data_IF_009621381379
#
_entry.id   IF_009621381379
#
_cell.length_a   1.000
_cell.length_b   1.000
_cell.length_c   1.000
_cell.angle_alpha   90.00
_cell.angle_beta   90.00
_cell.angle_gamma   90.00
#
_symmetry.space_group_name_H-M   'P 1'
#
loop_
_entity.id
_entity.type
_entity.pdbx_description
1 polymer ?
#
# COMPACT_ATOMS: atom_id res chain seq x y z
N UNK A 1 -14.82 6.62 29.47
CA UNK A 1 -14.81 6.27 27.85
C UNK A 1 -14.11 7.10 26.96
N UNK A 2 -13.74 6.02 26.07
CA UNK A 2 -12.81 6.49 25.04
C UNK A 2 -13.20 6.28 23.98
N UNK A 3 -12.71 6.88 22.36
CA UNK A 3 -14.00 7.25 21.78
C UNK A 3 -12.26 6.49 20.91
N UNK A 4 -13.17 5.36 19.38
CA UNK A 4 -12.46 4.16 19.27
C UNK A 4 -12.78 4.29 17.88
N UNK A 5 -12.17 4.90 16.72
CA UNK A 5 -12.43 4.82 15.55
C UNK A 5 -12.17 3.40 14.93
N UNK A 6 -12.51 2.85 13.82
CA UNK A 6 -11.73 1.33 13.50
C UNK A 6 -13.12 0.81 12.13
N UNK A 7 -12.56 0.91 10.92
CA UNK A 7 -13.17 0.54 9.96
C UNK A 7 -14.17 1.12 9.59
N UNK A 8 -14.03 2.57 9.31
CA UNK A 8 -15.22 4.02 9.19
C UNK A 8 -16.22 3.92 10.54
N UNK A 9 -16.30 3.04 11.18
CA UNK A 9 -16.82 3.23 12.52
C UNK A 9 -16.70 3.77 13.84
N UNK A 10 -17.18 4.78 14.35
CA UNK A 10 -17.05 5.26 15.62
C UNK A 10 -17.90 4.26 16.71
N UNK A 11 -17.25 3.84 17.86
CA UNK A 11 -17.58 3.55 19.27
C UNK A 11 -17.17 4.12 20.01
N UNK A 12 -17.47 3.87 21.54
CA UNK A 12 -16.90 4.07 22.59
C UNK A 12 -16.19 3.14 23.36
N UNK A 13 -15.53 2.68 23.86
CA UNK A 13 -14.84 1.91 24.98
C UNK A 13 -14.90 2.62 26.27
N UNK A 14 -15.28 1.64 27.45
CA UNK A 14 -15.57 1.82 28.41
C UNK A 14 -14.31 1.96 29.57
N UNK A 15 -14.34 2.48 30.46
CA UNK A 15 -13.07 2.31 31.34
C UNK A 15 -13.01 0.82 31.96
N UNK A 16 -11.71 0.31 31.56
CA UNK A 16 -11.27 -0.88 32.03
C UNK A 16 -11.52 -1.90 30.98
N UNK A 17 -12.60 -1.17 30.11
CA UNK A 17 -13.02 -2.57 28.87
C UNK A 17 -11.69 -2.67 27.59
N UNK A 18 -11.45 -4.13 27.81
CA UNK A 18 -10.35 -3.84 26.20
C UNK A 18 -11.14 -3.48 25.32
N UNK A 19 -9.96 -3.50 23.88
CA UNK A 19 -10.91 -2.85 22.72
C UNK A 19 -11.71 -4.12 21.79
N UNK A 20 -10.87 -5.47 22.17
CA UNK A 20 -11.93 -6.48 22.00
C UNK A 20 -13.44 -6.48 22.37
N UNK A 21 -13.52 -6.42 23.79
CA UNK A 21 -14.72 -6.59 24.17
C UNK A 21 -15.89 -5.37 24.10
N UNK A 22 -15.27 -4.21 23.78
CA UNK A 22 -15.92 -3.05 22.80
C UNK A 22 -16.59 -3.59 21.65
N UNK A 23 -15.44 -3.78 21.04
CA UNK A 23 -15.68 -4.32 19.45
C UNK A 23 -17.05 -5.39 19.54
N UNK A 24 -16.98 -6.74 20.68
CA UNK A 24 -17.94 -7.14 20.38
C UNK A 24 -19.48 -7.04 21.06
N UNK A 25 -19.31 -5.95 22.26
CA UNK A 25 -20.13 -5.12 22.48
C UNK A 25 -21.31 -4.44 21.40
N UNK A 26 -20.36 -3.81 20.65
CA UNK A 26 -21.09 -2.90 19.60
C UNK A 26 -21.37 -3.21 18.27
N UNK A 27 -21.00 -5.00 18.01
CA UNK A 27 -21.22 -5.44 17.20
C UNK A 27 -20.36 -5.22 16.14
N UNK A 28 -19.37 -4.31 16.16
CA UNK A 28 -17.89 -4.23 15.41
C UNK A 28 -17.15 -5.81 15.28
N UNK A 29 -16.99 -5.77 13.83
CA UNK A 29 -16.52 -7.18 13.13
C UNK A 29 -15.13 -7.42 13.29
N UNK A 30 -14.33 -8.43 14.61
CA UNK A 30 -12.42 -8.36 14.93
C UNK A 30 -12.51 -9.95 14.76
N UNK A 31 -11.64 -10.23 14.04
CA UNK A 31 -11.48 -11.74 14.56
C UNK A 31 -10.45 -12.19 15.91
N UNK A 32 -11.73 -12.79 16.80
CA UNK A 32 -10.71 -13.62 18.04
C UNK A 32 -11.17 -14.76 17.96
N UNK A 33 -10.10 -15.33 19.49
CA UNK A 33 -10.65 -16.34 19.70
C UNK A 33 -10.21 -16.45 21.58
N UNK A 34 -9.15 -16.61 21.50
CA UNK A 34 -8.84 -17.12 23.33
C UNK A 34 -8.96 -15.81 24.19
N UNK A 35 -8.78 -14.67 23.57
CA UNK A 35 -8.72 -14.07 24.61
C UNK A 35 -7.73 -13.27 25.39
N UNK A 36 -6.81 -14.27 25.47
CA UNK A 36 -5.50 -14.31 26.83
C UNK A 36 -4.54 -13.91 25.89
N UNK A 37 -4.35 -13.30 24.60
CA UNK A 37 -3.52 -12.69 23.98
C UNK A 37 -2.43 -13.78 22.95
N UNK A 38 -2.71 -14.98 23.48
CA UNK A 38 -1.84 -15.95 22.76
C UNK A 38 -2.04 -16.68 21.15
N UNK A 39 -3.07 -16.41 20.98
CA UNK A 39 -3.72 -16.70 19.71
C UNK A 39 -3.13 -15.63 18.70
N UNK A 40 -3.10 -14.44 19.21
CA UNK A 40 -3.01 -12.91 18.40
C UNK A 40 -4.15 -12.81 17.01
N UNK A 41 -5.16 -13.24 17.18
CA UNK A 41 -5.90 -13.35 15.69
C UNK A 41 -6.81 -11.65 16.04
N UNK A 42 -7.18 -11.10 17.18
CA UNK A 42 -7.17 -9.81 17.65
C UNK A 42 -6.64 -8.67 17.32
N UNK A 43 -5.45 -8.89 16.40
CA UNK A 43 -4.65 -8.24 15.73
C UNK A 43 -5.00 -6.84 15.30
N UNK A 44 -4.73 -5.85 15.70
CA UNK A 44 -5.13 -4.63 14.91
C UNK A 44 -3.85 -3.69 15.04
N UNK A 45 -4.21 -2.46 14.18
CA UNK A 45 -2.87 -1.49 14.03
C UNK A 45 -3.41 0.25 14.71
N UNK A 46 -2.10 -0.03 15.12
CA UNK A 46 -3.26 2.01 15.65
C UNK A 46 -2.28 2.53 14.60
N UNK A 47 -3.75 3.14 14.10
CA UNK A 47 -2.98 4.27 13.04
C UNK A 47 -2.59 6.22 14.09
N UNK A 48 -3.65 6.30 15.12
CA UNK A 48 -3.30 7.30 15.62
C UNK A 48 -4.50 6.74 17.39
N UNK A 49 -3.32 8.23 17.96
CA UNK A 49 -3.53 7.94 19.39
C UNK A 49 -2.65 7.01 19.87
N UNK A 50 -2.32 6.77 21.36
CA UNK A 50 -1.04 5.73 22.09
C UNK A 50 -2.13 4.74 22.70
N UNK A 51 -1.83 3.37 22.10
CA UNK A 51 -2.07 1.98 23.12
C UNK A 51 -0.99 2.25 23.80
N UNK A 52 -1.55 1.02 25.52
CA UNK A 52 -0.72 0.89 26.02
C UNK A 52 -0.09 -0.21 25.66
N UNK A 53 1.44 -0.02 26.55
CA UNK A 53 2.82 -1.05 25.54
C UNK A 53 2.26 -2.54 26.09
N UNK A 54 1.72 -2.73 26.88
CA UNK A 54 0.92 -4.01 27.50
C UNK A 54 0.18 -4.83 26.76
N UNK A 55 -0.52 -3.94 25.65
CA UNK A 55 -0.88 -4.45 24.38
C UNK A 55 -0.11 -5.23 23.25
N UNK A 56 0.62 -4.85 23.16
CA UNK A 56 1.92 -4.45 22.43
C UNK A 56 2.93 -6.26 22.74
N UNK A 57 3.08 -6.44 23.75
CA UNK A 57 4.26 -7.23 24.70
C UNK A 57 4.47 -8.12 24.44
N UNK A 58 3.47 -9.56 24.01
CA UNK A 58 3.89 -10.36 23.83
C UNK A 58 3.42 -10.79 21.87
N UNK A 59 3.99 -9.34 20.96
CA UNK A 59 4.02 -9.68 20.19
C UNK A 59 5.41 -9.67 19.58
N UNK A 60 5.72 -10.14 18.52
CA UNK A 60 7.12 -10.24 17.85
C UNK A 60 7.61 -8.33 17.77
N UNK A 61 9.02 -8.04 17.43
CA UNK A 61 9.41 -6.49 17.14
C UNK A 61 8.78 -5.87 16.54
N UNK A 62 9.30 -7.00 15.06
CA UNK A 62 8.55 -6.17 14.01
C UNK A 62 7.04 -5.63 13.90
N UNK A 63 6.12 -6.45 14.68
CA UNK A 63 5.17 -6.09 15.22
C UNK A 63 4.56 -4.70 15.83
N UNK A 64 5.37 -4.54 16.89
CA UNK A 64 4.93 -3.82 17.76
C UNK A 64 5.84 -2.40 17.45
N UNK A 65 6.95 -2.17 16.24
CA UNK A 65 7.74 -1.17 15.33
C UNK A 65 6.41 -0.82 14.69
N UNK A 66 5.95 -1.39 14.51
CA UNK A 66 5.10 -1.04 13.22
C UNK A 66 3.30 -0.82 13.53
N UNK A 67 3.64 -0.57 15.12
CA UNK A 67 2.52 -0.23 15.71
C UNK A 67 0.71 -1.17 15.78
N UNK A 68 1.62 -2.30 16.21
CA UNK A 68 0.42 -3.33 16.63
C UNK A 68 -0.11 -3.76 17.65
N UNK A 69 -1.22 -3.59 17.76
CA UNK A 69 -1.24 -4.34 19.35
C UNK A 69 -2.52 -5.42 19.25
N UNK A 70 -2.86 -6.65 20.73
CA UNK A 70 -3.42 -6.85 20.46
C UNK A 70 -4.94 -6.59 21.42
N UNK A 71 -5.97 -6.56 20.49
CA UNK A 71 -7.30 -5.67 20.71
C UNK A 71 -7.95 -6.39 22.29
N UNK A 72 -7.24 -7.07 22.40
CA UNK A 72 -7.81 -8.72 23.82
C UNK A 72 -7.05 -7.67 25.52
N UNK A 73 -5.97 -7.25 24.97
CA UNK A 73 -5.34 -7.30 25.77
C UNK A 73 -4.51 -5.63 26.25
N UNK A 74 -5.80 -4.78 24.80
CA UNK A 74 -5.73 -3.26 24.69
C UNK A 74 -6.75 -2.90 25.63
N UNK A 75 -6.11 -2.53 27.16
CA UNK A 75 -7.09 -1.11 27.43
C UNK A 75 -7.11 0.18 27.23
N UNK A 76 -7.59 0.97 26.43
CA UNK A 76 -7.15 2.09 25.87
C UNK A 76 -7.25 3.50 27.35
N UNK A 77 -6.40 4.09 27.45
CA UNK A 77 -6.22 5.56 28.22
C UNK A 77 -6.91 6.86 27.79
N UNK A 78 -7.12 6.61 26.11
CA UNK A 78 -7.21 7.94 25.00
C UNK A 78 -7.95 7.51 23.86
N UNK A 79 -8.22 8.59 23.04
CA UNK A 79 -8.45 7.88 21.78
C UNK A 79 -7.66 7.30 21.36
N UNK A 80 -8.10 6.54 19.90
CA UNK A 80 -7.42 5.17 19.44
C UNK A 80 -8.07 5.51 18.01
N UNK A 81 -7.59 5.85 17.22
CA UNK A 81 -7.90 5.02 15.81
C UNK A 81 -7.09 3.96 15.12
N UNK A 82 -8.04 3.09 14.34
CA UNK A 82 -7.35 1.99 14.65
C UNK A 82 -7.64 1.03 13.36
N UNK A 83 -6.89 0.57 12.21
CA UNK A 83 -6.91 0.04 11.33
C UNK A 83 -6.93 -1.85 11.35
N UNK A 84 -7.78 -2.54 10.71
CA UNK A 84 -7.59 -4.28 10.54
C UNK A 84 -5.89 -4.66 10.01
N UNK A 85 -5.60 -5.91 10.85
CA UNK A 85 -4.70 -6.54 10.44
C UNK A 85 -3.88 -6.13 8.76
N UNK A 86 -3.12 -5.38 8.25
CA UNK A 86 -3.04 -6.03 6.75
C UNK A 86 -2.23 -7.09 6.60
N UNK A 87 -2.55 -8.06 5.60
CA UNK A 87 -1.70 -9.23 5.10
C UNK A 87 0.26 -9.02 4.95
N UNK A 88 -0.11 -7.77 4.64
CA UNK A 88 1.56 -7.12 4.13
C UNK A 88 2.11 -6.98 5.65
N UNK A 89 1.61 -6.96 6.95
CA UNK A 89 2.28 -6.97 8.34
C UNK A 89 2.59 -8.22 8.92
N UNK A 90 1.42 -9.35 8.19
CA UNK A 90 1.36 -11.08 8.87
C UNK A 90 2.53 -11.85 8.23
N UNK A 91 3.76 -12.18 9.19
CA UNK A 91 4.50 -13.31 9.04
C UNK A 91 3.33 -14.77 9.10
N UNK A 92 3.45 -15.65 7.76
CA UNK A 92 2.80 -17.40 7.68
C UNK A 92 4.37 -17.84 7.97
N UNK A 93 4.06 -18.41 9.53
CA UNK A 93 5.27 -19.63 9.90
C UNK A 93 5.60 -20.52 8.77
N UNK A 94 6.62 -21.05 8.24
CA UNK A 94 6.73 -21.91 7.05
C UNK A 94 7.86 -22.52 7.33
N UNK A 95 7.73 -23.75 7.10
CA UNK A 95 9.03 -25.14 7.18
C UNK A 95 9.22 -25.48 6.10
N UNK A 96 10.52 -25.43 5.71
CA UNK A 96 11.45 -25.61 4.07
C UNK A 96 11.25 -27.12 3.56
N UNK A 97 10.53 -27.79 2.98
CA UNK A 97 10.94 -29.24 2.93
C UNK A 97 11.94 -29.78 1.74
N UNK A 98 12.36 -28.45 0.72
CA UNK A 98 13.02 -29.15 -0.65
C UNK A 98 13.64 -27.78 -1.66
N UNK A 99 14.25 -28.03 -1.93
CA UNK A 99 14.85 -27.29 -3.12
C UNK A 99 15.30 -28.10 -4.06
N UNK A 100 15.44 -27.86 -5.36
CA UNK A 100 15.66 -27.71 -6.74
C UNK A 100 15.94 -26.87 -7.79
N UNK A 101 17.55 -27.44 -8.45
CA UNK A 101 17.80 -26.01 -9.30
C UNK A 101 17.53 -26.36 -10.30
N UNK A 102 17.02 -25.14 -11.03
CA UNK A 102 16.49 -24.51 -12.48
C UNK A 102 17.86 -24.78 -13.29
N UNK A 103 17.87 -25.86 -14.62
CA UNK A 103 18.99 -25.06 -15.44
C UNK A 103 19.67 -24.08 -15.74
N UNK A 104 18.34 -22.97 -15.86
CA UNK A 104 18.69 -21.49 -15.66
C UNK A 104 19.47 -20.46 -14.50
N UNK A 105 19.65 -21.24 -13.42
CA UNK A 105 20.01 -20.36 -12.51
C UNK A 105 19.39 -19.91 -11.45
N UNK A 106 17.62 -20.44 -11.05
CA UNK A 106 16.73 -20.34 -10.73
C UNK A 106 17.06 -21.70 -10.03
N UNK A 107 16.25 -21.32 -8.67
CA UNK A 107 15.66 -22.25 -7.51
C UNK A 107 14.45 -22.37 -7.56
N UNK A 108 13.81 -23.51 -6.93
CA UNK A 108 12.23 -23.95 -7.03
C UNK A 108 12.32 -24.49 -5.21
N UNK A 109 11.71 -23.47 -4.02
CA UNK A 109 11.75 -24.02 -3.22
C UNK A 109 10.42 -25.06 -2.60
N UNK A 110 10.51 -25.95 -1.90
CA UNK A 110 9.19 -26.11 -1.61
C UNK A 110 9.04 -26.43 -0.18
N UNK A 111 7.85 -25.65 0.15
CA UNK A 111 7.71 -25.34 1.81
C UNK A 111 6.22 -25.75 2.44
N UNK A 112 5.90 -25.87 3.64
CA UNK A 112 4.53 -26.51 4.13
C UNK A 112 4.47 -24.75 4.72
N UNK A 113 3.50 -24.16 4.98
CA UNK A 113 2.72 -22.90 5.50
C UNK A 113 1.90 -23.73 7.05
N UNK A 114 2.15 -23.08 8.37
CA UNK A 114 1.59 -23.79 9.10
C UNK A 114 0.28 -22.84 9.36
N UNK A 115 -0.85 -21.94 8.32
CA UNK A 115 -1.78 -22.02 7.76
C UNK A 115 -1.93 -21.86 6.50
N UNK A 116 -3.33 -21.64 6.36
CA UNK A 116 -3.57 -21.82 4.38
C UNK A 116 -3.24 -20.45 4.17
N UNK A 117 -2.39 -20.70 2.95
CA UNK A 117 -1.85 -19.70 2.29
C UNK A 117 -2.64 -19.08 0.59
N UNK A 118 -3.94 -18.19 1.03
CA UNK A 118 -4.74 -18.80 -0.52
C UNK A 118 -3.31 -17.24 -1.40
N UNK A 119 -3.05 -17.60 -2.57
CA UNK A 119 -2.49 -16.74 -3.70
C UNK A 119 -2.90 -17.22 -4.78
N UNK A 120 -2.09 -15.89 -5.78
CA UNK A 120 -2.46 -16.35 -7.17
C UNK A 120 -1.08 -17.08 -7.65
N UNK A 121 -1.18 -18.28 -8.77
CA UNK A 121 0.22 -18.06 -9.15
C UNK A 121 0.82 -16.82 -9.96
N UNK A 122 2.24 -16.69 -9.70
CA UNK A 122 2.83 -15.45 -9.76
C UNK A 122 3.26 -14.21 -8.79
N UNK A 123 1.97 -14.39 -8.40
CA UNK A 123 2.43 -13.54 -6.98
C UNK A 123 3.48 -13.51 -6.41
N UNK A 124 4.52 -12.48 -5.61
CA UNK A 124 5.40 -12.46 -5.05
C UNK A 124 4.99 -12.72 -3.69
N UNK A 125 6.18 -13.09 -2.76
CA UNK A 125 6.62 -13.23 -1.21
C UNK A 125 7.83 -12.82 -0.68
N UNK A 126 7.85 -12.29 0.43
CA UNK A 126 9.27 -12.44 0.60
C UNK A 126 9.60 -13.28 2.25
N UNK A 127 10.55 -14.09 2.03
CA UNK A 127 11.01 -14.79 2.93
C UNK A 127 12.14 -14.03 4.44
N UNK A 128 11.65 -14.59 5.54
CA UNK A 128 12.62 -13.49 6.61
C UNK A 128 12.86 -15.14 7.47
N UNK A 129 13.95 -14.66 8.26
CA UNK A 129 15.14 -15.51 8.71
C UNK A 129 14.98 -16.88 8.63
N UNK A 130 15.26 -17.76 9.17
CA UNK A 130 15.63 -19.28 8.88
C UNK A 130 16.57 -19.02 8.33
N UNK A 131 17.47 -20.07 7.41
CA UNK A 131 18.70 -19.90 6.46
C UNK A 131 19.20 -19.08 5.80
N UNK A 132 18.27 -18.10 5.64
CA UNK A 132 17.92 -16.72 4.72
C UNK A 132 18.31 -15.31 5.64
N UNK A 133 19.66 -14.95 5.50
CA UNK A 133 20.69 -13.85 5.81
C UNK A 133 20.04 -12.06 5.91
N UNK A 134 19.09 -12.39 4.59
CA UNK A 134 18.11 -10.71 4.55
C UNK A 134 16.61 -11.47 3.98
N UNK A 135 15.75 -10.63 4.11
CA UNK A 135 14.80 -10.91 3.47
C UNK A 135 15.45 -11.02 1.36
N UNK A 136 14.21 -12.19 1.86
CA UNK A 136 14.87 -13.29 0.66
C UNK A 136 12.91 -13.13 -0.02
N UNK A 137 12.76 -11.90 -1.75
CA UNK A 137 11.76 -12.08 -2.88
C UNK A 137 12.17 -13.54 -3.27
N UNK A 138 10.46 -13.73 -3.42
CA UNK A 138 10.40 -15.61 -3.95
C UNK A 138 8.96 -14.95 -4.88
N UNK A 139 8.71 -16.20 -5.81
CA UNK A 139 7.80 -16.02 -6.33
C UNK A 139 7.05 -17.33 -6.55
N UNK A 140 5.58 -17.20 -5.88
CA UNK A 140 4.43 -17.94 -5.86
C UNK A 140 3.98 -18.76 -6.97
N UNK A 141 4.80 -20.34 -7.55
CA UNK A 141 4.33 -20.53 -8.64
C UNK A 141 3.33 -21.89 -8.97
N UNK A 142 3.07 -22.70 -7.82
CA UNK A 142 2.09 -23.47 -7.58
C UNK A 142 1.79 -24.14 -6.31
N UNK A 143 1.23 -24.80 -6.78
CA UNK A 143 0.96 -26.04 -5.13
C UNK A 143 0.98 -27.57 -5.59
N UNK A 144 1.84 -28.16 -5.13
CA UNK A 144 1.35 -29.97 -5.17
C UNK A 144 -0.03 -30.00 -4.50
N UNK A 145 -0.48 -30.62 -5.27
CA UNK A 145 -1.71 -31.29 -5.16
C UNK A 145 -2.02 -32.23 -4.33
N UNK A 146 -0.36 -33.16 -4.33
CA UNK A 146 -0.74 -34.52 -4.00
C UNK A 146 0.11 -34.31 -2.29
N UNK A 147 0.92 -33.45 -2.32
CA UNK A 147 1.56 -33.13 -1.17
C UNK A 147 0.81 -31.57 -0.29
N UNK A 148 -0.06 -31.07 -1.03
CA UNK A 148 0.13 -29.90 -0.53
C UNK A 148 0.98 -28.80 -0.22
N UNK A 149 2.47 -29.17 -0.85
CA UNK A 149 3.76 -28.22 -0.75
C UNK A 149 3.58 -26.73 -1.74
N UNK A 150 3.61 -26.00 -0.90
CA UNK A 150 3.52 -24.42 -2.38
C UNK A 150 5.00 -24.65 -2.29
N UNK A 151 4.69 -23.77 -3.77
CA UNK A 151 6.36 -23.73 -4.76
C UNK A 151 6.49 -22.52 -4.93
N UNK A 152 7.53 -22.16 -4.49
CA UNK A 152 8.30 -20.17 -4.91
C UNK A 152 9.61 -20.49 -5.44
N UNK A 153 9.87 -19.68 -6.49
CA UNK A 153 11.11 -20.01 -7.64
C UNK A 153 11.84 -18.70 -7.17
N UNK A 154 13.02 -18.79 -6.33
CA UNK A 154 14.21 -17.36 -6.27
C UNK A 154 15.41 -17.84 -7.13
N UNK A 155 16.03 -16.63 -7.78
CA UNK A 155 17.21 -16.62 -8.06
C UNK A 155 17.70 -16.95 -6.96
N UNK A 156 19.06 -17.72 -7.82
CA UNK A 156 20.26 -18.74 -6.72
C UNK A 156 21.04 -17.80 -6.64
N UNK A 157 21.07 -16.82 -7.14
CA UNK A 157 22.22 -15.28 -6.20
C UNK A 157 21.78 -14.75 -5.04
N UNK A 158 20.44 -14.95 -4.19
CA UNK A 158 20.19 -14.90 -3.11
C UNK A 158 19.86 -15.59 -2.32
N UNK A 159 20.36 -17.25 -2.72
CA UNK A 159 20.56 -17.74 -1.61
C UNK A 159 22.14 -17.87 -1.32
N UNK A 160 22.46 -18.16 0.37
CA UNK A 160 23.26 -18.15 0.78
C UNK A 160 24.07 -19.68 0.45
N UNK A 161 25.50 -19.74 0.45
CA UNK A 161 26.34 -20.81 -0.26
C UNK A 161 25.46 -22.10 0.34
N UNK A 162 25.26 -21.82 2.12
CA UNK A 162 25.10 -23.54 2.80
C UNK A 162 23.72 -23.74 1.83
N UNK A 163 22.73 -23.39 1.18
CA UNK A 163 21.36 -23.59 1.17
C UNK A 163 21.16 -24.45 -0.45
N UNK A 164 22.73 -24.85 -0.60
CA UNK A 164 23.17 -25.16 -1.88
C UNK A 164 23.69 -26.62 -1.32
N UNK A 165 23.72 -26.93 -0.19
CA UNK A 165 24.16 -28.16 -0.04
C UNK A 165 22.91 -29.61 0.47
N UNK A 166 23.44 -30.76 -0.17
CA UNK A 166 21.84 -31.84 0.07
C UNK A 166 21.69 -31.94 1.39
N UNK A 167 20.35 -31.56 1.71
CA UNK A 167 19.59 -31.29 2.51
C UNK A 167 19.50 -30.58 3.52
N UNK A 168 20.32 -29.84 3.77
CA UNK A 168 20.80 -28.13 4.42
C UNK A 168 19.54 -27.37 4.60
N UNK A 169 18.49 -27.58 3.40
CA UNK A 169 17.30 -26.87 3.83
C UNK A 169 16.26 -27.27 4.62
N UNK A 170 16.15 -29.14 4.30
CA UNK A 170 15.19 -29.45 4.58
C UNK A 170 14.77 -29.77 7.03
N UNK A 171 13.50 -29.05 6.81
CA UNK A 171 13.25 -28.89 7.91
C UNK A 171 12.95 -27.15 8.79
N UNK A 172 14.05 -26.33 7.52
CA UNK A 172 14.58 -25.00 8.32
C UNK A 172 13.16 -24.08 8.65
N UNK A 173 12.92 -23.85 9.47
CA UNK A 173 11.88 -22.74 9.87
C UNK A 173 12.04 -20.97 8.96
N UNK A 174 11.32 -20.77 8.58
CA UNK A 174 11.25 -19.31 8.22
C UNK A 174 9.51 -18.87 8.30
N UNK A 175 9.95 -17.51 8.44
CA UNK A 175 8.98 -16.70 8.56
C UNK A 175 8.14 -15.76 6.72
N UNK A 176 7.30 -15.97 6.26
CA UNK A 176 6.68 -15.55 4.69
C UNK A 176 5.73 -14.50 5.23
N UNK A 177 6.22 -13.17 4.83
CA UNK A 177 5.30 -12.04 4.11
C UNK A 177 4.63 -11.96 2.84
N UNK A 178 3.37 -11.97 2.79
CA UNK A 178 2.81 -11.97 1.23
C UNK A 178 1.59 -13.11 1.31
N UNK A 179 1.42 -13.37 -0.25
CA UNK A 179 1.59 -13.29 -0.87
C UNK A 179 1.10 -11.28 -1.22
N UNK A 180 1.67 -10.67 -2.34
CA UNK A 180 1.60 -9.49 -2.75
C UNK A 180 1.01 -9.87 -4.58
N UNK A 181 0.68 -8.43 -4.52
CA UNK A 181 0.20 -8.70 -5.83
C UNK A 181 1.01 -8.33 -6.92
N UNK A 182 0.40 -9.60 -8.15
CA UNK A 182 0.99 -9.43 -9.27
C UNK A 182 1.47 -8.10 -9.62
N UNK A 183 2.94 -7.57 -9.75
CA UNK A 183 3.49 -6.41 -10.44
C UNK A 183 3.51 -6.67 -11.87
N UNK A 184 2.74 -5.99 -12.64
CA UNK A 184 3.08 -6.14 -13.94
C UNK A 184 4.08 -5.50 -14.04
N UNK A 185 4.80 -6.34 -15.40
CA UNK A 185 6.20 -6.21 -16.13
C UNK A 185 6.61 -4.77 -16.55
N UNK A 186 5.69 -4.23 -17.09
CA UNK A 186 5.35 -2.79 -17.76
C UNK A 186 4.10 -1.69 -17.49
N UNK A 187 3.92 -0.66 -17.40
CA UNK A 187 2.93 0.18 -17.84
C UNK A 187 1.93 -0.63 -18.61
N UNK A 188 0.50 -0.54 -18.07
CA UNK A 188 -0.40 -0.78 -18.56
C UNK A 188 -0.53 -0.13 -20.07
N UNK A 189 -1.27 -0.46 -21.27
CA UNK A 189 -1.50 0.24 -22.46
C UNK A 189 -2.77 1.07 -22.25
N UNK A 190 -3.22 2.23 -22.84
CA UNK A 190 -4.17 2.22 -23.11
C UNK A 190 -5.55 1.89 -23.35
N UNK A 191 -6.23 1.36 -22.81
CA UNK A 191 -7.72 0.59 -22.94
C UNK A 191 -8.07 1.13 -24.60
N UNK A 192 -8.34 0.31 -25.01
CA UNK A 192 -9.06 0.50 -26.87
C UNK A 192 -10.04 1.65 -26.61
N UNK A 193 -9.92 2.63 -27.30
CA UNK A 193 -11.25 3.54 -27.50
C UNK A 193 -12.31 3.38 -27.53
N UNK A 194 -13.36 3.89 -26.51
CA UNK A 194 -15.03 3.85 -26.39
C UNK A 194 -15.50 5.10 -26.67
N UNK A 195 -16.10 5.21 -28.49
CA UNK A 195 -16.35 6.81 -27.56
C UNK A 195 -18.22 6.92 -27.30
N UNK A 196 -18.58 5.61 -27.48
CA UNK A 196 -20.19 5.77 -27.42
C UNK A 196 -20.07 5.77 -25.52
N UNK A 197 -19.04 5.36 -24.95
CA UNK A 197 -18.89 5.61 -23.22
C UNK A 197 -18.99 7.01 -23.06
N UNK A 198 -18.29 7.74 -23.67
CA UNK A 198 -17.82 9.07 -23.26
C UNK A 198 -19.27 9.99 -23.91
N UNK A 199 -20.17 9.20 -24.89
CA UNK A 199 -21.41 9.81 -24.84
C UNK A 199 -22.20 9.74 -24.06
N UNK A 200 -22.15 7.90 -23.53
CA UNK A 200 -23.15 7.90 -22.44
C UNK A 200 -23.37 8.68 -21.14
N UNK A 201 -22.24 9.00 -20.88
CA UNK A 201 -21.41 9.98 -19.86
C UNK A 201 -21.60 11.14 -20.32
N UNK A 202 -22.61 11.53 -21.18
CA UNK A 202 -23.04 13.05 -21.31
C UNK A 202 -21.58 13.86 -21.88
N UNK A 203 -21.20 13.38 -23.24
CA UNK A 203 -19.89 13.92 -23.67
C UNK A 203 -19.11 14.72 -22.13
N UNK A 204 -18.77 14.10 -20.98
CA UNK A 204 -18.45 14.43 -20.47
C UNK A 204 -18.53 15.38 -18.67
N UNK A 205 -19.57 16.01 -19.18
CA UNK A 205 -20.12 16.73 -18.34
C UNK A 205 -20.70 15.97 -17.08
N UNK A 206 -21.27 14.77 -17.48
CA UNK A 206 -21.17 13.82 -15.53
C UNK A 206 -19.59 13.37 -15.29
N UNK A 207 -19.06 13.21 -16.03
CA UNK A 207 -17.66 12.63 -15.64
C UNK A 207 -16.85 13.68 -14.63
N UNK A 208 -16.83 15.26 -15.40
CA UNK A 208 -16.61 16.36 -14.31
C UNK A 208 -17.84 16.34 -12.99
N UNK A 209 -18.77 16.28 -13.07
CA UNK A 209 -19.40 16.88 -11.89
C UNK A 209 -19.43 15.27 -10.68
N UNK A 210 -19.15 14.45 -11.12
CA UNK A 210 -18.83 12.99 -10.22
C UNK A 210 -17.47 13.39 -9.77
N UNK A 211 -16.46 13.77 -10.65
CA UNK A 211 -14.93 14.24 -10.08
C UNK A 211 -14.95 15.46 -8.93
N UNK A 212 -15.80 15.95 -9.23
CA UNK A 212 -16.44 17.48 -8.03
C UNK A 212 -16.76 16.69 -7.08
N UNK A 213 -17.96 15.81 -6.75
CA UNK A 213 -18.29 15.23 -5.69
C UNK A 213 -17.18 13.84 -5.19
N UNK A 214 -16.70 13.62 -6.01
CA UNK A 214 -15.45 12.17 -5.35
C UNK A 214 -14.40 13.39 -4.71
N UNK A 215 -13.87 14.34 -5.29
CA UNK A 215 -12.90 15.11 -4.38
C UNK A 215 -13.08 16.01 -3.33
N UNK A 216 -14.20 16.18 -3.10
CA UNK A 216 -14.66 16.55 -2.05
C UNK A 216 -14.79 15.41 -1.15
N UNK A 217 -15.15 14.54 -1.38
CA UNK A 217 -14.82 13.08 -0.79
C UNK A 217 -13.23 12.91 0.07
N UNK A 218 -12.55 13.44 -0.94
CA UNK A 218 -11.57 12.64 -0.69
C UNK A 218 -10.73 13.44 -0.10
N UNK A 219 -10.60 15.15 -0.57
CA UNK A 219 -9.95 16.10 0.12
C UNK A 219 -10.46 15.67 1.82
N UNK A 220 -11.83 15.17 2.15
CA UNK A 220 -12.30 15.21 3.97
C UNK A 220 -12.30 13.94 4.22
N UNK A 221 -11.51 13.29 3.46
CA UNK A 221 -11.25 11.88 4.50
C UNK A 221 -9.90 12.13 4.57
N UNK A 222 -9.88 11.37 6.20
CA UNK A 222 -8.37 11.32 6.85
C UNK A 222 -7.22 10.33 6.09
N UNK A 223 -7.69 9.64 5.64
CA UNK A 223 -6.86 8.23 4.65
C UNK A 223 -6.22 8.94 3.61
N UNK A 224 -7.10 9.49 2.86
CA UNK A 224 -6.78 10.09 1.45
C UNK A 224 -5.95 11.13 1.43
N UNK A 225 -6.88 12.48 2.21
CA UNK A 225 -5.90 13.81 2.06
C UNK A 225 -4.95 14.37 2.15
N UNK A 226 -4.03 13.48 3.32
CA UNK A 226 -2.71 13.38 3.53
C UNK A 226 -1.90 13.04 2.22
N UNK A 227 -2.56 12.89 1.04
CA UNK A 227 -1.85 12.06 -0.14
C UNK A 227 -2.12 13.61 -1.16
N UNK A 228 -2.46 14.65 -0.96
CA UNK A 228 -3.24 15.78 -1.49
C UNK A 228 -3.03 17.44 -1.01
N UNK A 229 -2.13 17.04 -0.15
CA UNK A 229 -2.23 18.85 0.80
C UNK A 229 -1.20 19.96 0.05
N UNK A 230 -0.32 19.47 -1.13
CA UNK A 230 0.28 20.43 -2.07
C UNK A 230 -0.25 20.15 -3.12
N UNK A 231 -2.06 20.03 -3.57
CA UNK A 231 -1.97 19.64 -4.95
C UNK A 231 -3.71 20.08 -4.71
N UNK A 232 -3.97 21.19 -5.39
CA UNK A 232 -5.14 21.95 -5.29
C UNK A 232 -6.23 20.89 -6.72
N UNK A 233 -7.50 20.96 -5.57
CA UNK A 233 -8.70 20.05 -5.91
C UNK A 233 -8.99 20.10 -7.69
N UNK A 234 -9.07 21.12 -8.04
CA UNK A 234 -8.92 21.45 -9.63
C UNK A 234 -8.36 20.99 -10.03
N UNK A 235 -6.75 21.31 -9.95
CA UNK A 235 -6.24 20.59 -10.45
C UNK A 235 -5.94 18.81 -11.03
N UNK A 236 -6.44 18.20 -9.89
CA UNK A 236 -6.40 16.74 -9.75
C UNK A 236 -7.55 16.10 -10.63
N UNK A 237 -8.88 17.23 -10.23
CA UNK A 237 -10.46 16.75 -11.00
C UNK A 237 -9.81 16.89 -12.89
N UNK A 238 -9.27 18.17 -13.10
CA UNK A 238 -9.10 18.38 -14.42
C UNK A 238 -7.76 17.05 -15.18
N UNK A 239 -6.73 17.11 -14.46
CA UNK A 239 -6.20 15.79 -14.61
C UNK A 239 -6.82 14.45 -15.00
N UNK A 240 -7.75 13.85 -13.81
CA UNK A 240 -8.36 13.03 -13.69
C UNK A 240 -9.67 12.69 -15.33
N UNK A 241 -9.99 14.08 -15.56
CA UNK A 241 -10.81 14.24 -16.61
C UNK A 241 -10.34 14.55 -17.49
N UNK A 242 -8.88 15.07 -18.19
CA UNK A 242 -8.80 14.64 -19.20
C UNK A 242 -8.13 13.42 -19.45
N UNK A 243 -7.70 13.17 -18.88
CA UNK A 243 -7.02 11.26 -18.63
C UNK A 243 -8.23 10.36 -19.01
N UNK A 244 -9.80 10.28 -18.49
CA UNK A 244 -10.35 9.74 -18.70
C UNK A 244 -10.83 9.84 -20.28
N UNK A 245 -11.10 10.85 -20.68
CA UNK A 245 -11.28 11.68 -21.57
C UNK A 245 -10.36 11.07 -23.01
N UNK A 246 -9.14 11.01 -22.66
CA UNK A 246 -8.13 10.52 -23.47
C UNK A 246 -8.49 8.84 -23.80
N UNK A 247 -8.67 8.05 -22.58
CA UNK A 247 -8.97 6.56 -22.65
C UNK A 247 -10.47 6.83 -23.42
N UNK A 248 -11.63 6.96 -23.49
CA UNK A 248 -12.59 6.70 -23.88
C UNK A 248 -12.72 7.01 -25.39
N UNK A 249 -12.19 8.65 -25.65
CA UNK A 249 -12.42 9.23 -26.98
C UNK A 249 -10.81 8.61 -27.92
N UNK A 250 -9.75 8.45 -27.29
CA UNK A 250 -8.45 8.44 -28.35
C UNK A 250 -8.19 9.75 -28.27
N UNK A 251 -8.42 10.44 -28.09
CA UNK A 251 -7.89 12.10 -28.74
C UNK A 251 -6.78 12.21 -27.65
N UNK A 252 -5.92 12.71 -27.73
CA UNK A 252 -4.38 13.38 -26.99
C UNK A 252 -4.63 14.02 -26.40
N UNK A 253 -5.39 14.31 -25.44
CA UNK A 253 -5.76 15.61 -24.66
C UNK A 253 -5.15 15.72 -23.03
N UNK A 254 -4.74 14.61 -22.58
CA UNK A 254 -4.20 14.36 -21.28
C UNK A 254 -2.15 14.87 -21.74
N UNK A 255 -2.05 15.41 -20.30
CA UNK A 255 -0.41 16.29 -20.46
C UNK A 255 -0.36 15.80 -18.99
N UNK A 256 0.28 14.97 -18.36
CA UNK A 256 0.60 14.26 -17.50
C UNK A 256 1.29 12.67 -17.26
N UNK A 257 1.47 12.50 -16.05
CA UNK A 257 2.19 11.00 -15.90
C UNK A 257 0.97 10.12 -15.87
N UNK A 258 1.54 8.86 -16.21
CA UNK A 258 0.44 7.47 -16.22
C UNK A 258 0.16 7.28 -14.50
N UNK A 259 -0.51 6.61 -15.03
CA UNK A 259 -0.95 5.49 -13.34
C UNK A 259 0.09 4.71 -12.40
N UNK A 260 0.94 4.38 -13.41
CA UNK A 260 2.38 3.87 -12.56
C UNK A 260 3.26 4.73 -12.54
N UNK A 261 3.48 5.75 -12.92
CA UNK A 261 4.42 6.86 -12.66
C UNK A 261 3.91 7.89 -11.42
N UNK A 262 2.77 8.62 -11.71
CA UNK A 262 2.37 9.65 -11.41
C UNK A 262 1.31 9.14 -9.43
N UNK A 263 1.61 8.23 -8.83
CA UNK A 263 1.89 8.04 -7.39
C UNK A 263 3.23 6.88 -7.07
N UNK A 264 4.28 6.66 -8.03
CA UNK A 264 5.50 5.87 -8.12
C UNK A 264 6.01 5.73 -6.62
N UNK A 265 6.04 6.74 -5.61
CA UNK A 265 6.42 7.13 -4.38
C UNK A 265 5.80 6.76 -3.00
N UNK A 266 4.47 6.46 -3.44
CA UNK A 266 2.88 6.43 -2.39
C UNK A 266 3.10 4.52 -2.45
N UNK A 267 2.91 3.94 -1.41
CA UNK A 267 2.26 3.14 -0.76
C UNK A 267 0.90 3.05 -1.19
N UNK A 268 0.20 2.15 -2.10
CA UNK A 268 -1.24 2.43 -2.06
C UNK A 268 -1.51 0.79 -2.26
N UNK A 269 -2.26 0.47 -0.41
CA UNK A 269 -2.39 -0.69 -0.89
C UNK A 269 -3.75 -1.30 -1.47
N UNK A 270 -4.04 -2.65 -1.30
CA UNK A 270 -5.52 -2.46 -2.11
C UNK A 270 -6.47 -2.64 -1.53
N UNK A 271 -6.56 -2.38 0.15
CA UNK A 271 -7.54 -1.52 1.07
C UNK A 271 -8.06 -0.46 0.79
N UNK A 272 -6.60 0.30 0.78
CA UNK A 272 -7.08 1.68 0.27
C UNK A 272 -7.63 1.78 -1.17
N UNK A 273 -6.93 1.54 -2.33
CA UNK A 273 -7.88 1.20 -3.73
C UNK A 273 -9.00 0.75 -3.48
N UNK A 274 -9.56 -0.27 -2.87
CA UNK A 274 -10.76 -0.19 -2.35
C UNK A 274 -11.45 0.83 -1.83
N UNK A 275 -10.98 1.69 -0.83
CA UNK A 275 -11.57 2.50 0.22
C UNK A 275 -12.03 3.87 -1.31
N UNK A 276 -10.89 3.71 -2.18
CA UNK A 276 -11.19 5.44 -3.13
C UNK A 276 -12.60 5.09 -4.17
N UNK A 277 -12.12 3.21 -4.26
CA UNK A 277 -13.39 2.98 -5.40
C UNK A 277 -14.95 3.26 -4.81
N UNK A 278 -15.03 3.35 -3.18
CA UNK A 278 -16.12 2.87 -2.56
C UNK A 278 -16.35 4.71 -2.90
N UNK A 279 -15.78 5.38 -2.35
CA UNK A 279 -15.95 6.96 -2.17
C UNK A 279 -16.39 7.41 -4.24
N UNK A 280 -15.64 6.82 -5.16
CA UNK A 280 -16.06 6.82 -6.26
C UNK A 280 -17.37 6.86 -6.94
N UNK A 281 -17.47 5.18 -6.51
CA UNK A 281 -19.18 4.48 -6.49
C UNK A 281 -20.11 5.59 -5.45
N UNK A 282 -20.04 6.05 -4.73
CA UNK A 282 -20.87 7.02 -3.89
C UNK A 282 -21.28 8.05 -4.79
N UNK A 283 -20.06 9.17 -5.08
CA UNK A 283 -20.03 10.26 -5.86
C UNK A 283 -21.41 9.88 -7.15
N UNK A 284 -20.82 8.91 -7.66
CA UNK A 284 -21.62 8.05 -8.71
C UNK A 284 -23.11 8.01 -8.79
N UNK A 285 -23.57 7.90 -7.58
CA UNK A 285 -24.65 7.24 -7.34
C UNK A 285 -25.29 8.99 -7.12
N UNK A 286 -24.55 9.52 -6.41
CA UNK A 286 -25.06 11.22 -5.67
C UNK A 286 -24.97 12.03 -7.25
N UNK A 287 -24.74 12.12 -7.75
CA UNK A 287 -24.75 12.30 -9.63
C UNK A 287 -26.05 11.77 -10.31
N UNK A 288 -26.51 10.53 -9.82
CA UNK A 288 -27.44 9.81 -10.70
C UNK A 288 -26.86 9.31 -11.95
N UNK A 289 -25.69 8.26 -11.83
CA UNK A 289 -25.49 8.07 -12.88
C UNK A 289 -26.39 6.53 -13.11
N UNK A 290 -26.40 6.01 -14.24
CA UNK A 290 -27.44 4.64 -13.95
C UNK A 290 -26.60 3.56 -13.56
N UNK A 291 -26.83 2.30 -12.72
CA UNK A 291 -25.94 0.78 -13.47
C UNK A 291 -24.87 0.86 -14.40
N UNK A 292 -25.08 1.28 -15.55
CA UNK A 292 -24.33 0.90 -17.24
C UNK A 292 -23.75 2.22 -16.97
N UNK A 293 -23.70 3.25 -16.90
CA UNK A 293 -23.13 4.10 -16.73
C UNK A 293 -21.83 3.94 -15.88
N UNK A 294 -22.14 3.36 -14.45
CA UNK A 294 -21.08 3.31 -13.59
C UNK A 294 -20.48 2.23 -14.15
N UNK A 295 -20.92 0.81 -14.75
CA UNK A 295 -20.09 -0.08 -14.84
C UNK A 295 -18.95 -0.16 -15.97
N UNK A 296 -19.35 1.05 -17.12
CA UNK A 296 -18.58 1.46 -17.78
C UNK A 296 -17.61 2.15 -17.57
N UNK A 297 -17.93 2.88 -16.62
CA UNK A 297 -16.83 3.66 -16.14
C UNK A 297 -15.77 2.99 -15.62
N UNK A 298 -16.29 2.23 -14.54
CA UNK A 298 -15.40 1.31 -13.39
C UNK A 298 -14.33 0.67 -14.70
N UNK A 299 -14.62 -0.27 -15.47
CA UNK A 299 -13.60 -0.54 -16.29
C UNK A 299 -12.47 0.23 -16.77
N UNK A 300 -12.58 1.51 -16.86
CA UNK A 300 -11.01 2.60 -17.20
C UNK A 300 -10.35 2.25 -15.61
N UNK A 301 -11.11 2.38 -14.50
CA UNK A 301 -10.30 2.71 -13.02
C UNK A 301 -9.42 1.29 -12.53
N UNK A 302 -10.48 0.23 -12.86
CA UNK A 302 -9.80 -1.24 -13.02
C UNK A 302 -8.75 -1.26 -13.75
N UNK A 303 -8.50 -1.19 -14.49
CA UNK A 303 -7.75 -1.36 -16.03
C UNK A 303 -6.19 -0.78 -15.16
N UNK A 304 -5.92 0.23 -14.54
CA UNK A 304 -4.85 0.63 -13.79
C UNK A 304 -4.86 0.07 -12.69
N UNK A 305 -5.39 -1.14 -12.37
CA UNK A 305 -5.36 -1.52 -10.78
C UNK A 305 -3.80 -1.79 -10.41
N UNK A 306 -3.15 -2.59 -11.73
CA UNK A 306 -2.25 -3.11 -11.52
C UNK A 306 -0.99 -1.76 -11.56
N UNK A 307 -1.13 -0.99 -12.09
CA UNK A 307 -0.28 0.34 -11.95
C UNK A 307 -0.38 1.51 -11.43
N UNK A 308 -1.58 1.19 -10.11
CA UNK A 308 -1.64 1.71 -8.78
C UNK A 308 -1.30 1.18 -7.33
N UNK A 309 -1.83 -0.20 -7.44
CA UNK A 309 -1.76 -1.42 -5.89
C UNK A 309 -0.77 -1.15 -6.25
N UNK A 310 0.27 -1.13 -5.04
CA UNK A 310 1.45 -1.33 -4.66
C UNK A 310 1.54 -1.49 -2.89
N UNK A 311 2.68 -2.07 -2.57
CA UNK A 311 3.35 -2.68 -1.39
C UNK A 311 4.76 -1.98 -0.72
N UNK A 312 5.14 -1.60 -2.19
CA UNK A 312 6.71 -0.77 -1.72
C UNK A 312 6.48 0.36 -2.97
N UNK A 313 7.03 1.94 -2.63
CA UNK A 313 6.96 2.83 -4.00
C UNK A 313 8.05 1.58 -5.09
N UNK A 314 7.21 2.39 -6.04
CA UNK A 314 8.25 2.13 -7.38
C UNK A 314 9.42 3.30 -7.63
N UNK A 315 10.17 2.91 -8.15
CA UNK A 315 11.01 3.64 -8.83
C UNK A 315 10.47 4.84 -10.23
N UNK A 316 10.34 5.98 -10.23
CA UNK A 316 9.98 6.55 -11.25
C UNK A 316 10.62 6.19 -12.66
N UNK A 317 9.88 5.93 -14.03
CA UNK A 317 10.51 6.33 -15.07
C UNK A 317 9.99 6.89 -16.49
N UNK A 318 10.95 7.01 -17.30
CA UNK A 318 11.21 7.94 -18.29
C UNK A 318 11.54 7.59 -19.36
N UNK A 319 10.47 6.92 -20.02
CA UNK A 319 11.03 5.76 -21.31
C UNK A 319 11.69 4.83 -20.52
N UNK A 320 12.68 3.95 -21.18
CA UNK A 320 13.55 2.84 -20.30
C UNK A 320 14.29 3.56 -19.10
N UNK A 321 14.43 4.99 -18.71
CA UNK A 321 15.63 5.31 -18.24
C UNK A 321 14.73 5.22 -16.55
N UNK A 322 15.85 4.27 -15.21
CA UNK A 322 15.17 5.00 -14.17
C UNK A 322 15.45 6.39 -13.80
N UNK A 323 14.61 7.31 -13.03
CA UNK A 323 15.12 8.45 -12.59
C UNK A 323 14.84 8.22 -10.67
N UNK A 324 15.93 8.16 -10.60
CA UNK A 324 16.24 8.59 -8.84
C UNK A 324 15.91 9.85 -8.37
N UNK A 325 14.51 9.98 -7.73
CA UNK A 325 14.08 10.95 -7.11
C UNK A 325 14.01 11.18 -5.46
N UNK A 326 14.51 10.13 -5.24
CA UNK A 326 14.92 10.01 -3.36
C UNK A 326 15.79 10.34 -3.17
N UNK A 327 16.77 11.81 -3.53
CA UNK A 327 17.86 12.05 -3.16
C UNK A 327 17.96 13.29 -2.88
N UNK A 328 19.12 13.94 -1.84
CA UNK A 328 19.19 15.37 -1.96
C UNK A 328 20.20 15.63 -2.64
N UNK A 329 20.04 16.80 -3.26
CA UNK A 329 21.20 17.59 -3.95
C UNK A 329 21.30 18.87 -4.19
N UNK A 330 22.25 19.80 -4.22
CA UNK A 330 22.80 21.02 -4.12
C UNK A 330 22.65 22.36 -4.74
N UNK A 331 22.42 23.47 -4.69
CA UNK A 331 22.27 24.19 -5.97
C UNK A 331 22.84 25.59 -5.16
N UNK A 332 23.35 26.35 -6.39
CA UNK A 332 23.69 27.89 -5.66
C UNK A 332 22.79 28.43 -5.79
N UNK A 333 21.63 28.90 -5.05
CA UNK A 333 20.66 30.31 -5.54
C UNK A 333 20.69 31.43 -6.22
N UNK A 334 20.57 31.23 -7.59
CA UNK A 334 20.82 32.88 -7.97
C UNK A 334 20.00 34.06 -7.68
N UNK A 335 18.51 33.64 -6.77
CA UNK A 335 17.69 35.07 -6.22
C UNK A 335 17.70 34.11 -4.87
N UNK A 336 17.32 35.14 -4.00
CA UNK A 336 16.40 34.68 -2.22
C UNK A 336 15.64 33.66 -2.83
N UNK A 337 15.85 33.13 -1.50
CA UNK A 337 13.81 31.88 -1.23
C UNK A 337 14.46 32.36 0.25
N UNK A 338 13.21 31.11 0.52
CA UNK A 338 13.10 30.99 2.37
C UNK A 338 13.05 29.53 2.50
N UNK A 339 13.68 29.08 3.61
CA UNK A 339 13.93 27.93 4.23
C UNK A 339 12.60 27.31 4.41
N UNK A 340 12.11 25.80 3.70
CA UNK A 340 11.10 25.56 3.59
C UNK A 340 10.90 24.43 5.40
N UNK A 341 12.16 24.11 6.42
CA UNK A 341 12.32 23.74 7.51
C UNK A 341 12.22 24.51 8.61
N UNK A 342 12.91 26.29 8.54
CA UNK A 342 12.83 27.13 9.70
C UNK A 342 11.54 28.65 9.42
N UNK A 343 11.51 28.44 7.95
CA UNK A 343 11.01 29.71 7.43
C UNK A 343 11.76 31.06 7.10
N UNK A 344 12.80 30.72 7.87
CA UNK A 344 14.05 31.90 7.57
C UNK A 344 14.57 31.97 6.14
N UNK A 345 14.68 33.82 5.85
CA UNK A 345 15.10 34.09 4.44
C UNK A 345 17.05 32.94 4.40
N UNK A 346 16.70 32.84 2.92
CA UNK A 346 18.47 32.27 2.41
C UNK A 346 18.12 33.41 1.21
N UNK A 347 19.48 33.79 1.76
CA UNK A 347 19.95 35.11 0.70
C UNK A 347 20.22 34.43 -0.75
N UNK A 348 19.99 35.00 -1.59
CA UNK A 348 20.74 34.66 -3.25
C UNK A 348 22.55 34.47 -3.43
N UNK A 349 22.99 33.44 -3.70
CA UNK A 349 24.26 33.05 -3.85
C UNK A 349 24.52 32.22 -2.44
N UNK A 350 23.69 31.84 -1.82
CA UNK A 350 23.85 30.74 -1.11
C UNK A 350 23.87 29.66 -1.68
N UNK A 351 24.65 28.74 -1.40
CA UNK A 351 24.35 27.10 -1.21
C UNK A 351 23.17 26.05 -0.71
N UNK A 352 22.91 25.61 -0.77
CA UNK A 352 20.97 25.36 -0.28
C UNK A 352 21.48 23.42 -1.05
N UNK A 353 21.46 22.86 0.27
CA UNK A 353 20.52 21.20 0.05
C UNK A 353 18.77 21.42 -0.45
N UNK A 354 18.34 20.73 -1.68
CA UNK A 354 17.13 20.68 -1.68
C UNK A 354 16.72 18.94 -1.99
N UNK A 355 15.86 18.47 -1.72
CA UNK A 355 15.17 16.93 -2.13
C UNK A 355 14.74 16.80 -3.44
N UNK A 356 15.27 16.01 -4.10
CA UNK A 356 15.52 16.17 -5.45
C UNK A 356 13.26 15.77 -5.84
N UNK A 357 12.51 15.32 -5.60
CA UNK A 357 11.69 15.07 -5.71
C UNK A 357 10.77 16.15 -5.16
N UNK A 358 10.14 16.28 -3.96
CA UNK A 358 10.10 17.73 -2.68
C UNK A 358 9.95 18.99 -3.18
N UNK A 359 10.76 19.29 -3.97
CA UNK A 359 12.13 20.90 -4.31
C UNK A 359 12.11 21.31 -3.30
N UNK A 360 12.09 20.82 -1.78
CA UNK A 360 12.13 21.07 -0.40
C UNK A 360 13.46 21.83 -0.16
N UNK A 361 13.61 23.12 0.01
CA UNK A 361 14.94 23.66 0.27
C UNK A 361 15.05 24.01 2.13
N UNK A 362 16.63 23.77 1.93
CA UNK A 362 17.04 23.67 3.24
C UNK A 362 18.03 24.52 3.72
N UNK A 363 18.50 25.50 4.50
CA UNK A 363 19.08 26.91 4.79
C UNK A 363 20.61 26.01 4.68
N UNK A 364 21.68 25.93 5.01
CA UNK A 364 22.74 26.09 5.65
C UNK A 364 23.04 25.91 7.04
N UNK A 365 22.16 26.19 7.92
CA UNK A 365 21.68 26.03 9.47
C UNK A 365 21.64 25.18 9.47
N UNK A 366 19.68 24.28 8.72
CA UNK A 366 18.90 23.58 9.38
C UNK A 366 20.05 22.06 8.44
N UNK A 367 20.82 22.66 7.62
CA UNK A 367 21.66 21.38 6.78
C UNK A 367 22.81 21.18 8.29
N UNK A 368 23.18 21.62 9.35
CA UNK A 368 24.17 21.55 10.46
C UNK A 368 24.17 20.76 11.03
N UNK A 369 22.29 20.52 11.36
CA UNK A 369 21.21 20.12 12.41
C UNK A 369 21.35 18.76 13.02
#
# INVERSE_FOLDING_TARGET
MHPIHYQGRSLRCRENESLLDAFVRTGVAIDFSCKSGVCRRCLVKVQDGTAPAEAARSLPAHLQSAGYVLACQCKPSGPLSLAPSSPADMLTPCMLVGREQLADGRSVLWFESATELAFIVGQSAQIFDGPFPAPVTVRLTGRDDTQGLIQAEVAHDVLPQAAFADDALFGADFQLRGPFPLEPEGEALLPEPDPAQWHLLDHGRLVRRVLEAFYQKVYADPLLQPFFERVSMERVIGKQHAFLMQCMTGDNVYIGERPKNAPHWMVIPDTLFEHRQRLMAQAQREQGLTPEQMAGWRRYEEHFRADIVKHAPWPRRMGDQVIETERYDTVTLDEGTVCDHCGAEIAAGSTVRFHVRLGQVGCPRCERG
#
